data_IF_993094270663
#
_entry.id   IF_993094270663
#
_cell.length_a   1.000
_cell.length_b   1.000
_cell.length_c   1.000
_cell.angle_alpha   90.00
_cell.angle_beta   90.00
_cell.angle_gamma   90.00
#
_symmetry.space_group_name_H-M   'P 1'
#
loop_
_entity.id
_entity.type
_entity.pdbx_description
1 polymer ?
#
# COMPACT_ATOMS: atom_id res chain seq x y z
N UNK A 1 29.18 -19.14 24.58
CA UNK A 1 28.67 -18.73 23.95
C UNK A 1 28.53 -18.26 22.84
N UNK A 2 27.34 -18.14 22.37
CA UNK A 2 27.28 -17.55 21.72
C UNK A 2 27.67 -17.53 21.34
N UNK A 3 26.47 -16.79 20.14
CA UNK A 3 25.99 -16.73 19.65
C UNK A 3 26.35 -16.18 18.85
N UNK A 4 25.73 -15.88 18.36
CA UNK A 4 25.76 -15.34 17.64
C UNK A 4 25.12 -15.23 16.60
N UNK A 5 24.70 -15.25 16.40
CA UNK A 5 24.21 -14.83 15.70
C UNK A 5 23.95 -14.37 15.07
N UNK A 6 23.51 -13.88 14.65
CA UNK A 6 23.19 -13.41 13.51
C UNK A 6 22.71 -13.23 12.71
N UNK A 7 22.04 -13.40 12.37
CA UNK A 7 22.17 -13.06 11.67
C UNK A 7 22.18 -12.83 11.06
N UNK A 8 21.59 -12.55 10.87
CA UNK A 8 21.22 -11.81 10.11
C UNK A 8 21.03 -11.22 9.17
N UNK A 9 21.25 -11.21 9.35
CA UNK A 9 21.42 -9.48 8.39
C UNK A 9 20.71 -10.08 7.47
N UNK A 10 19.79 -9.86 7.61
CA UNK A 10 19.05 -10.02 5.98
C UNK A 10 19.16 -8.72 5.67
N UNK A 11 19.36 -8.92 4.22
CA UNK A 11 18.95 -7.37 3.63
C UNK A 11 17.97 -7.03 3.11
N UNK A 12 16.61 -7.54 4.46
CA UNK A 12 15.54 -6.99 4.28
C UNK A 12 15.07 -5.43 4.81
N UNK A 13 13.82 -4.78 4.11
CA UNK A 13 14.60 -3.06 4.61
C UNK A 13 13.74 -3.41 5.72
N UNK A 14 12.98 -2.16 6.26
CA UNK A 14 12.45 -2.09 7.18
C UNK A 14 10.87 -2.43 7.02
N UNK A 15 10.07 -2.70 8.25
CA UNK A 15 8.27 -2.95 7.85
C UNK A 15 7.97 -1.49 8.27
N UNK A 16 7.15 -1.13 7.24
CA UNK A 16 6.50 0.71 7.41
C UNK A 16 5.12 -0.15 7.31
N UNK A 17 3.83 0.59 8.41
CA UNK A 17 2.81 0.41 8.77
C UNK A 17 2.46 1.57 8.37
N UNK A 18 1.01 1.19 7.50
CA UNK A 18 0.09 2.48 7.40
C UNK A 18 -1.20 2.13 7.72
N UNK A 19 -2.21 2.80 7.81
CA UNK A 19 -3.45 2.87 8.48
C UNK A 19 -4.27 3.80 7.39
N UNK A 20 -5.33 2.97 6.86
CA UNK A 20 -6.26 3.69 5.72
C UNK A 20 -7.68 3.52 6.37
N UNK A 21 -8.08 4.75 6.28
CA UNK A 21 -9.51 5.10 6.63
C UNK A 21 -10.08 5.20 5.46
N UNK A 22 -10.63 4.33 4.39
CA UNK A 22 -12.12 5.22 3.25
C UNK A 22 -12.90 4.97 3.83
N UNK A 23 -13.27 6.55 3.49
CA UNK A 23 -15.18 7.13 3.55
C UNK A 23 -15.20 7.30 2.19
N UNK A 24 -16.74 7.05 1.94
CA UNK A 24 -16.94 7.42 1.00
C UNK A 24 -15.52 7.73 -0.66
N UNK A 25 -15.21 6.40 -0.33
CA UNK A 25 -14.10 6.58 -1.81
C UNK A 25 -13.10 7.39 -1.77
N UNK A 26 -12.51 7.77 -0.41
CA UNK A 26 -11.49 8.62 -0.03
C UNK A 26 -11.10 8.96 1.53
N UNK A 27 -9.90 9.36 1.26
CA UNK A 27 -9.15 9.15 2.45
C UNK A 27 -9.38 10.65 2.79
N UNK A 28 -9.50 11.38 4.19
CA UNK A 28 -9.35 12.60 4.90
C UNK A 28 -8.30 13.21 4.51
N UNK A 29 -7.16 12.75 3.96
CA UNK A 29 -6.11 13.55 3.56
C UNK A 29 -6.68 13.46 1.72
N UNK A 30 -6.27 14.38 1.16
CA UNK A 30 -6.48 13.79 -0.46
C UNK A 30 -5.08 13.54 -1.24
N UNK A 31 -5.30 12.33 -1.84
CA UNK A 31 -3.87 11.86 -2.43
C UNK A 31 -3.09 12.12 -1.20
N UNK A 32 -3.00 10.84 -0.10
CA UNK A 32 -1.50 11.70 0.15
C UNK A 32 -0.49 10.57 -0.74
N UNK A 33 1.08 11.07 -0.47
CA UNK A 33 2.19 10.41 -0.46
C UNK A 33 2.54 9.72 0.77
N UNK A 34 2.60 8.30 0.69
CA UNK A 34 3.14 7.34 1.26
C UNK A 34 4.79 6.79 1.09
N UNK A 35 5.84 7.09 1.76
CA UNK A 35 7.18 6.69 1.38
C UNK A 35 7.52 6.20 2.02
N UNK A 36 8.24 5.31 1.35
CA UNK A 36 9.14 4.04 2.01
C UNK A 36 10.45 4.42 1.34
N UNK A 37 11.00 2.91 1.52
CA UNK A 37 12.56 2.73 0.45
C UNK A 37 12.37 1.58 -0.46
N UNK A 38 13.57 1.60 -1.27
CA UNK A 38 13.13 -0.01 -2.15
C UNK A 38 13.87 -1.20 -0.98
N UNK A 39 13.44 -2.14 -0.90
CA UNK A 39 13.30 -3.03 -0.42
C UNK A 39 12.82 -3.37 1.04
N UNK A 40 11.64 -2.57 1.29
CA UNK A 40 11.03 -2.27 2.74
C UNK A 40 9.88 -3.37 2.46
N UNK A 41 9.21 -4.06 3.64
CA UNK A 41 8.18 -4.12 3.47
C UNK A 41 6.66 -3.49 3.71
N UNK A 42 5.80 -3.11 2.86
CA UNK A 42 4.69 -2.20 3.80
C UNK A 42 3.53 -3.17 4.09
N UNK A 43 2.97 -2.60 5.15
CA UNK A 43 1.41 -3.39 5.34
C UNK A 43 0.65 -2.05 5.49
N UNK A 44 -0.25 -2.53 4.88
CA UNK A 44 -1.35 -1.69 4.84
C UNK A 44 -3.11 -2.06 5.35
N UNK A 45 -3.01 -1.61 6.62
CA UNK A 45 -4.18 -1.64 7.44
C UNK A 45 -5.56 -0.73 6.84
N UNK A 46 -5.91 -1.09 6.02
CA UNK A 46 -7.31 -0.54 5.35
C UNK A 46 -8.81 -0.91 5.70
N UNK A 47 -9.56 0.09 5.95
CA UNK A 47 -10.97 -0.21 6.21
C UNK A 47 -11.97 0.82 5.32
N UNK A 48 -12.68 0.38 4.30
CA UNK A 48 -13.67 0.71 3.36
C UNK A 48 -15.29 1.28 3.99
N UNK A 49 -15.93 1.67 4.48
CA UNK A 49 -17.46 2.12 4.40
C UNK A 49 -18.06 1.12 3.00
N UNK A 50 -17.42 1.03 2.05
CA UNK A 50 -18.31 -0.04 0.62
C UNK A 50 -16.97 -0.79 0.14
N UNK A 51 -17.70 -1.82 -0.30
CA UNK A 51 -16.82 -2.86 -1.37
C UNK A 51 -16.14 -1.80 -1.85
N UNK A 52 -14.45 -1.68 -2.42
CA UNK A 52 -13.84 -1.42 -3.10
C UNK A 52 -12.97 -2.80 -3.80
N UNK A 53 -12.30 -2.25 -4.66
CA UNK A 53 -11.16 -3.09 -5.00
C UNK A 53 -10.03 -2.11 -5.93
N UNK A 54 -9.33 -2.38 -4.67
CA UNK A 54 -7.98 -1.70 -5.29
C UNK A 54 -6.87 -1.63 -5.85
N UNK A 55 -6.11 -0.83 -6.79
CA UNK A 55 -5.06 -1.46 -7.74
C UNK A 55 -3.85 -0.46 -7.53
N UNK A 56 -2.85 -1.41 -7.35
CA UNK A 56 -1.37 -0.62 -7.57
C UNK A 56 -0.77 -0.45 -8.81
N UNK A 57 -0.61 0.36 -9.39
CA UNK A 57 -0.37 0.37 -10.52
C UNK A 57 1.25 0.24 -10.58
N UNK A 58 1.82 -0.33 -11.52
CA UNK A 58 2.91 -0.41 -11.26
C UNK A 58 3.61 -1.63 -11.34
N UNK A 59 2.87 -2.51 -10.11
CA UNK A 59 3.50 -3.23 -9.21
C UNK A 59 2.38 -4.32 -9.52
N UNK A 60 1.34 -3.98 -10.54
CA UNK A 60 0.35 -5.16 -11.01
C UNK A 60 -0.22 -5.91 -9.65
N UNK A 61 -1.36 -4.97 -8.51
CA UNK A 61 -0.91 -5.78 -7.39
C UNK A 61 -2.76 -5.06 -7.48
N UNK A 62 -3.48 -5.97 -6.83
CA UNK A 62 -5.06 -5.87 -6.88
C UNK A 62 -5.53 -6.10 -5.53
N UNK A 63 -6.27 -5.52 -4.47
CA UNK A 63 -6.80 -5.57 -3.99
C UNK A 63 -8.12 -5.52 -2.85
N UNK A 64 -8.87 -6.52 -2.61
CA UNK A 64 -10.33 -6.29 -2.65
C UNK A 64 -11.12 -6.11 -1.25
N UNK A 65 -11.64 -4.88 -0.81
CA UNK A 65 -12.22 -4.89 0.20
C UNK A 65 -13.70 -5.04 0.34
N UNK A 66 -13.71 -5.47 1.39
CA UNK A 66 -15.28 -6.08 2.19
C UNK A 66 -15.68 -4.28 2.81
N UNK A 67 -17.03 -4.41 2.25
CA UNK A 67 -17.39 -2.81 3.46
C UNK A 67 -17.82 -3.38 4.33
N UNK A 68 -17.02 -2.27 5.44
CA UNK A 68 -16.91 -2.22 7.21
C UNK A 68 -15.84 -3.50 7.84
N UNK A 69 -14.92 -3.88 6.89
CA UNK A 69 -14.14 -5.34 7.23
C UNK A 69 -13.05 -4.89 7.23
N UNK A 70 -12.25 -4.57 8.46
CA UNK A 70 -11.03 -3.84 8.04
C UNK A 70 -10.31 -5.71 7.21
N UNK A 71 -8.64 -5.48 6.96
CA UNK A 71 -8.18 -5.98 6.04
C UNK A 71 -7.07 -5.85 6.35
N UNK A 72 -5.96 -6.84 5.94
CA UNK A 72 -4.26 -6.55 6.22
C UNK A 72 -4.00 -6.73 4.85
N UNK A 73 -3.10 -5.85 4.49
CA UNK A 73 -2.48 -5.87 2.96
C UNK A 73 -1.11 -5.90 3.23
N UNK A 74 -0.16 -6.85 2.91
CA UNK A 74 1.33 -6.76 2.97
C UNK A 74 2.04 -7.03 1.44
N UNK A 75 3.01 -6.23 1.52
CA UNK A 75 3.98 -6.80 -0.30
C UNK A 75 4.90 -5.75 0.12
N UNK A 76 6.14 -6.49 -0.35
CA UNK A 76 7.39 -5.74 -0.24
C UNK A 76 7.37 -5.13 -1.82
N UNK A 77 8.41 -4.16 -1.80
CA UNK A 77 8.72 -3.14 -2.60
C UNK A 77 10.39 -3.28 -3.23
N UNK A 78 10.11 -3.72 -4.55
CA UNK A 78 11.51 -3.77 -4.87
C UNK A 78 11.95 -2.66 -5.86
N UNK A 79 10.70 -2.67 -6.61
CA UNK A 79 11.41 -1.19 -7.45
C UNK A 79 10.71 0.23 -6.71
N UNK A 80 11.91 1.33 -7.18
CA UNK A 80 11.75 2.28 -6.88
C UNK A 80 10.71 2.95 -7.75
N UNK A 81 10.33 3.87 -6.88
CA UNK A 81 9.44 4.92 -8.16
C UNK A 81 8.64 5.58 -7.16
N UNK A 82 7.32 6.02 -8.08
CA UNK A 82 6.04 6.31 -7.60
C UNK A 82 4.82 5.94 -8.16
N UNK A 83 3.65 5.17 -7.52
CA UNK A 83 3.68 4.11 -7.89
C UNK A 83 2.04 4.73 -7.15
N UNK A 84 0.39 5.08 -8.47
CA UNK A 84 -0.51 5.40 -7.64
C UNK A 84 -1.39 4.09 -7.00
N UNK A 85 -2.01 4.37 -6.32
CA UNK A 85 -2.80 3.72 -5.52
C UNK A 85 -4.49 4.15 -5.91
N UNK A 86 -5.37 3.10 -6.49
CA UNK A 86 -6.29 3.56 -6.98
C UNK A 86 -7.49 2.91 -7.15
N UNK A 87 -8.31 3.33 -7.03
CA UNK A 87 -9.73 2.43 -6.87
C UNK A 87 -10.44 2.18 -8.06
N UNK A 88 -10.65 1.02 -8.32
CA UNK A 88 -10.81 0.24 -9.45
C UNK A 88 -12.80 0.37 -9.55
N UNK A 89 -13.34 1.14 -10.28
CA UNK A 89 -14.56 1.06 -10.73
C UNK A 89 -15.39 0.40 -11.97
N UNK A 90 -15.79 -0.44 -11.77
CA UNK A 90 -16.81 -1.36 -13.29
C UNK A 90 -17.24 -0.30 -13.36
N UNK A 91 -17.93 -0.40 -14.70
CA UNK A 91 -19.32 0.80 -15.14
C UNK A 91 -18.20 2.56 -15.47
N UNK A 92 -17.24 2.07 -15.88
CA UNK A 92 -16.43 3.36 -16.60
C UNK A 92 -16.33 4.58 -15.97
N UNK A 93 -17.01 4.74 -15.24
CA UNK A 93 -16.14 5.98 -14.31
C UNK A 93 -14.67 6.01 -14.94
N UNK A 94 -14.23 7.01 -15.09
CA UNK A 94 -12.71 7.17 -15.61
C UNK A 94 -12.11 9.08 -15.14
N UNK A 95 -10.85 8.68 -14.74
CA UNK A 95 -10.40 10.18 -14.74
C UNK A 95 -9.88 10.29 -13.25
N UNK A 96 -10.03 9.65 -12.58
CA UNK A 96 -10.02 9.40 -10.94
C UNK A 96 -8.74 10.10 -10.26
N UNK A 97 -8.56 10.99 -9.18
CA UNK A 97 -7.63 10.90 -8.74
C UNK A 97 -7.09 9.89 -7.64
N UNK A 98 -5.81 9.34 -7.83
CA UNK A 98 -5.55 8.11 -7.30
C UNK A 98 -6.26 8.69 -6.00
N UNK A 99 -6.49 7.43 -4.85
CA UNK A 99 -6.41 7.17 -3.55
C UNK A 99 -5.46 7.58 -2.97
N UNK A 100 -4.20 7.52 -3.29
CA UNK A 100 -2.80 7.95 -2.67
C UNK A 100 -1.72 7.80 -3.52
N UNK A 101 -0.90 8.10 -3.46
CA UNK A 101 0.91 7.75 -4.18
C UNK A 101 1.46 7.27 -3.13
N UNK A 102 2.34 5.55 -3.54
CA UNK A 102 3.39 4.91 -2.87
C UNK A 102 4.92 5.65 -3.74
N UNK A 103 5.52 6.04 -2.85
CA UNK A 103 6.82 6.92 -3.60
C UNK A 103 7.88 5.91 -2.72
N UNK A 104 8.39 4.94 -3.37
CA UNK A 104 9.27 4.06 -2.98
C UNK A 104 10.95 4.62 -3.57
N UNK A 105 11.45 4.88 -2.75
CA UNK A 105 12.55 5.60 -2.68
C UNK A 105 14.27 4.78 -3.15
N UNK A 106 14.99 5.13 -4.01
CA UNK A 106 16.16 4.27 -4.09
C UNK A 106 16.72 3.65 -2.73
N UNK A 107 17.09 2.40 -2.74
CA UNK A 107 18.01 2.38 -1.47
C UNK A 107 19.06 2.88 -1.29
#
# INVERSE_FOLDING_TARGET
MSAALMLSATARGAERHFELDIQDGRLAESAPTLKVTQGDDVVLELKSDRKLELHLHGYSLTFELAAGVPAVWRFGVPTSGRFPLAIHEHGGAHGHAPLLYLEVHPK
#
